data_IF_718819541297
#
_entry.id   IF_718819541297
#
_cell.length_a   1.000
_cell.length_b   1.000
_cell.length_c   1.000
_cell.angle_alpha   90.00
_cell.angle_beta   90.00
_cell.angle_gamma   90.00
#
_symmetry.space_group_name_H-M   'P 1'
#
loop_
_entity.id
_entity.type
_entity.pdbx_description
1 polymer ?
#
# COMPACT_ATOMS: atom_id res chain seq x y z
N UNK A 1 -5.90 -44.88 7.26
CA UNK A 1 -5.72 -43.44 7.48
C UNK A 1 -5.55 -42.53 6.20
N UNK A 2 -6.37 -41.57 6.45
CA UNK A 2 -6.50 -40.81 4.99
C UNK A 2 -5.82 -40.09 4.77
N UNK A 3 -5.16 -40.35 4.00
CA UNK A 3 -4.22 -39.52 3.09
C UNK A 3 -4.05 -38.08 3.13
N UNK A 4 -3.71 -37.31 3.67
CA UNK A 4 -4.28 -35.45 3.94
C UNK A 4 -4.10 -35.20 2.55
N UNK A 5 -5.29 -34.25 2.46
CA UNK A 5 -4.63 -34.18 1.00
C UNK A 5 -3.98 -32.68 1.04
N UNK A 6 -2.55 -32.69 0.98
CA UNK A 6 -1.76 -31.63 0.79
C UNK A 6 -2.50 -30.40 0.53
N UNK A 7 -2.50 -29.24 1.46
CA UNK A 7 -3.65 -27.98 1.39
C UNK A 7 -3.00 -27.41 0.43
N UNK A 8 -3.46 -27.12 -1.00
CA UNK A 8 -2.64 -26.27 -1.61
C UNK A 8 -1.89 -24.91 -1.51
N UNK A 9 -1.20 -24.60 -1.61
CA UNK A 9 -0.15 -23.60 -1.15
C UNK A 9 -0.96 -22.62 -2.65
N UNK A 10 -1.63 -21.58 -1.82
CA UNK A 10 -1.83 -19.97 -2.59
C UNK A 10 -0.91 -19.24 -2.91
N UNK A 11 0.26 -19.56 -3.70
CA UNK A 11 1.29 -18.63 -4.47
C UNK A 11 1.11 -18.21 -5.57
N UNK A 12 2.04 -17.17 -5.26
CA UNK A 12 1.72 -16.39 -6.86
C UNK A 12 2.40 -16.69 -8.30
N UNK A 13 3.00 -17.56 -8.18
CA UNK A 13 3.10 -18.73 -9.25
C UNK A 13 2.42 -19.63 -9.82
N UNK A 14 1.25 -20.27 -9.15
CA UNK A 14 -0.20 -20.63 -9.57
C UNK A 14 -0.87 -20.13 -9.97
N UNK A 15 -0.21 -19.47 -11.34
CA UNK A 15 -1.76 -18.68 -11.75
C UNK A 15 -2.91 -19.44 -12.15
N UNK A 16 -2.95 -20.69 -12.30
CA UNK A 16 -3.93 -21.15 -12.32
C UNK A 16 -5.13 -21.27 -11.18
N UNK A 17 -5.03 -20.72 -9.85
CA UNK A 17 -5.57 -20.61 -8.56
C UNK A 17 -5.90 -19.23 -8.25
N UNK A 18 -4.32 -18.46 -8.76
CA UNK A 18 -4.64 -16.96 -7.66
C UNK A 18 -4.80 -15.84 -9.21
N UNK A 19 -4.80 -16.33 -10.73
CA UNK A 19 -4.90 -15.61 -11.77
C UNK A 19 -6.51 -14.87 -11.57
N UNK A 20 -6.41 -13.96 -12.66
CA UNK A 20 -7.84 -13.01 -12.91
C UNK A 20 -8.73 -13.78 -13.24
N UNK A 21 -9.87 -14.07 -12.21
CA UNK A 21 -11.52 -14.72 -12.33
C UNK A 21 -12.30 -13.72 -13.45
N UNK A 22 -11.99 -12.60 -12.90
CA UNK A 22 -13.09 -11.73 -13.95
C UNK A 22 -12.03 -10.49 -14.89
N UNK A 23 -12.86 -10.15 -15.59
CA UNK A 23 -12.52 -9.24 -16.54
C UNK A 23 -11.66 -7.68 -16.59
N UNK A 24 -12.49 -7.81 -15.43
CA UNK A 24 -11.61 -5.94 -14.95
C UNK A 24 -10.41 -6.70 -13.82
N UNK A 25 -9.22 -5.95 -13.95
CA UNK A 25 -8.52 -6.24 -13.39
C UNK A 25 -7.91 -5.07 -11.84
N UNK A 26 -8.35 -5.00 -10.65
CA UNK A 26 -8.39 -3.82 -10.11
C UNK A 26 -6.68 -3.46 -9.64
N UNK A 27 -6.63 -1.86 -9.20
CA UNK A 27 -5.16 -1.83 -8.29
C UNK A 27 -5.04 -2.73 -6.98
N UNK A 28 -4.26 -2.78 -6.54
CA UNK A 28 -4.02 -2.99 -4.89
C UNK A 28 -4.91 -1.87 -4.09
N UNK A 29 -4.56 -0.44 -4.96
CA UNK A 29 -4.92 0.47 -3.89
C UNK A 29 -6.56 0.74 -3.83
N UNK A 30 -7.06 0.25 -4.57
CA UNK A 30 -8.98 -0.21 -4.95
C UNK A 30 -9.38 -1.30 -3.65
N UNK A 31 -8.45 -2.52 -4.51
CA UNK A 31 -8.55 -3.62 -3.06
C UNK A 31 -8.05 -3.32 -1.54
N UNK A 32 -7.19 -2.20 -1.21
CA UNK A 32 -6.84 -2.11 -0.12
C UNK A 32 -7.60 -0.82 0.31
N UNK A 33 -8.46 -0.36 -0.33
CA UNK A 33 -9.34 1.03 0.11
C UNK A 33 -9.79 0.55 1.41
N UNK A 34 -9.87 1.83 2.10
CA UNK A 34 -10.67 1.40 3.42
C UNK A 34 -11.88 1.39 3.67
N UNK A 35 -13.08 2.20 2.49
CA UNK A 35 -14.13 1.82 2.05
C UNK A 35 -14.65 0.51 2.24
N UNK A 36 -15.79 0.12 3.23
CA UNK A 36 -16.09 -0.80 4.08
C UNK A 36 -17.12 -1.61 2.69
N UNK A 37 -17.68 -0.23 1.73
CA UNK A 37 -18.26 -1.13 1.03
C UNK A 37 -18.07 -1.33 -0.79
N UNK A 38 -16.14 -0.66 -0.48
CA UNK A 38 -16.26 -0.46 -1.81
C UNK A 38 -16.56 0.20 -2.95
N UNK A 39 -17.66 1.47 -2.34
CA UNK A 39 -18.42 2.23 -3.30
C UNK A 39 -17.22 3.72 -3.64
N UNK A 40 -16.80 3.37 -2.84
CA UNK A 40 -15.30 4.82 -3.69
C UNK A 40 -14.53 4.02 -4.88
N UNK A 41 -14.72 2.86 -5.46
CA UNK A 41 -14.27 2.43 -6.27
C UNK A 41 -14.92 2.23 -7.49
N UNK A 42 -16.38 1.93 -7.14
CA UNK A 42 -17.94 2.36 -7.48
C UNK A 42 -17.84 3.67 -8.25
N UNK A 43 -18.36 4.88 -7.34
CA UNK A 43 -17.69 6.23 -7.81
C UNK A 43 -16.80 6.27 -8.67
N UNK A 44 -15.55 6.09 -8.54
CA UNK A 44 -14.51 6.14 -9.33
C UNK A 44 -14.27 5.64 -10.72
N UNK A 45 -14.50 4.82 -11.08
CA UNK A 45 -14.31 3.33 -11.76
C UNK A 45 -15.93 3.16 -12.50
N UNK A 46 -16.78 3.45 -12.46
CA UNK A 46 -18.47 3.14 -12.62
C UNK A 46 -18.62 4.75 -13.30
N UNK A 47 -18.58 5.23 -11.67
CA UNK A 47 -19.61 6.84 -11.92
C UNK A 47 -18.76 7.84 -12.78
N UNK A 48 -18.02 8.02 -12.72
CA UNK A 48 -16.28 8.86 -13.14
C UNK A 48 -15.84 9.59 -11.78
N UNK A 49 -16.84 9.65 -10.80
CA UNK A 49 -16.33 10.83 -9.70
C UNK A 49 -14.94 10.65 -9.08
N UNK A 50 -14.45 11.86 -8.57
CA UNK A 50 -12.76 11.58 -7.82
C UNK A 50 -12.72 12.14 -6.76
N UNK A 51 -12.41 11.67 -6.02
CA UNK A 51 -12.28 12.25 -4.44
C UNK A 51 -11.85 13.65 -4.57
N UNK A 52 -11.75 14.29 -3.62
CA UNK A 52 -11.87 15.90 -3.37
C UNK A 52 -10.97 15.82 -1.49
N UNK A 53 -10.41 16.85 -2.26
CA UNK A 53 -9.88 16.67 -0.67
C UNK A 53 -8.09 17.05 -0.41
N UNK A 54 -7.39 17.60 0.43
CA UNK A 54 -6.26 18.05 0.45
C UNK A 54 -5.28 16.53 1.14
N UNK A 55 -6.12 15.94 2.02
CA UNK A 55 -6.06 14.88 3.20
C UNK A 55 -5.14 13.98 1.77
N UNK A 56 -5.87 13.69 0.39
CA UNK A 56 -4.79 12.55 -0.78
C UNK A 56 -3.61 13.30 -0.94
N UNK A 57 -3.36 14.23 -0.82
CA UNK A 57 -1.94 15.17 -1.55
C UNK A 57 -1.27 15.27 -0.39
N UNK A 58 -1.67 15.88 0.64
CA UNK A 58 -0.78 15.75 2.10
C UNK A 58 -0.08 13.91 2.47
N UNK A 59 -1.20 12.99 2.08
CA UNK A 59 -0.44 11.59 2.70
C UNK A 59 0.56 10.99 1.22
N UNK A 60 0.69 11.68 0.03
CA UNK A 60 1.11 11.71 -0.88
C UNK A 60 2.39 12.23 -1.22
N UNK A 61 2.43 13.49 -0.48
CA UNK A 61 3.23 13.98 0.02
C UNK A 61 4.50 13.63 1.24
N UNK A 62 3.59 13.21 2.15
CA UNK A 62 4.72 12.80 2.97
C UNK A 62 5.15 11.31 2.86
N UNK A 63 4.36 10.66 2.07
CA UNK A 63 4.74 9.02 1.36
C UNK A 63 5.99 9.30 0.76
N UNK A 64 6.52 10.23 0.05
CA UNK A 64 7.32 11.24 -0.63
C UNK A 64 8.57 11.25 0.17
N UNK A 65 7.91 12.04 1.34
CA UNK A 65 9.36 12.64 2.14
C UNK A 65 9.73 11.49 2.97
N UNK A 66 9.25 10.27 3.49
CA UNK A 66 9.45 9.11 3.99
C UNK A 66 10.28 8.67 3.27
N UNK A 67 10.11 7.84 2.24
CA UNK A 67 11.26 7.39 1.17
C UNK A 67 12.52 8.24 0.68
N UNK A 68 12.53 9.45 0.90
CA UNK A 68 13.79 10.55 0.44
C UNK A 68 15.02 10.33 1.08
N UNK A 69 14.80 9.90 2.20
CA UNK A 69 16.15 9.93 2.90
C UNK A 69 16.98 7.81 2.71
N UNK A 70 15.97 7.00 2.23
CA UNK A 70 16.22 6.25 1.60
C UNK A 70 17.17 6.05 0.50
N UNK A 71 16.10 6.89 -0.88
CA UNK A 71 17.19 6.75 -1.80
C UNK A 71 18.24 7.64 -2.12
N UNK A 72 18.59 8.57 -0.55
CA UNK A 72 19.93 9.08 -0.88
C UNK A 72 20.55 8.45 -0.21
N UNK A 73 20.60 7.32 0.56
CA UNK A 73 21.25 6.23 1.21
C UNK A 73 21.63 5.48 -0.09
N UNK A 74 20.84 4.52 -0.61
CA UNK A 74 21.23 3.87 -2.17
C UNK A 74 21.51 4.44 -3.31
N UNK A 75 21.52 5.57 -3.45
CA UNK A 75 22.64 6.22 -4.33
C UNK A 75 24.02 6.94 -3.80
N UNK A 76 24.45 6.14 -2.74
CA UNK A 76 25.08 6.66 -1.95
C UNK A 76 25.46 8.48 -1.13
N UNK A 77 24.71 8.87 -1.95
CA UNK A 77 24.98 10.31 -1.16
C UNK A 77 24.31 10.82 -0.07
N UNK A 78 24.04 9.72 1.02
CA UNK A 78 23.54 10.33 2.70
C UNK A 78 24.42 10.52 3.71
N UNK A 79 24.75 12.12 3.42
CA UNK A 79 25.61 12.61 4.76
C UNK A 79 24.55 13.67 5.64
N UNK A 80 24.98 14.07 6.71
CA UNK A 80 24.37 14.82 7.80
C UNK A 80 24.31 15.84 6.66
N UNK A 81 24.61 16.79 6.57
CA UNK A 81 24.52 17.66 5.85
C UNK A 81 23.37 17.68 4.83
N UNK A 82 23.74 16.83 3.78
CA UNK A 82 22.84 16.62 2.57
C UNK A 82 21.83 16.55 3.50
N UNK A 83 21.10 15.38 4.44
CA UNK A 83 19.94 15.41 5.00
C UNK A 83 19.40 16.80 5.83
N UNK A 84 20.25 17.69 6.35
CA UNK A 84 19.91 18.89 7.15
C UNK A 84 19.29 19.48 6.01
N UNK A 85 20.04 20.29 4.57
CA UNK A 85 19.83 20.41 3.63
C UNK A 85 18.45 20.07 2.89
N UNK A 86 18.06 19.16 2.65
CA UNK A 86 17.04 18.25 1.98
C UNK A 86 15.97 18.45 2.90
N UNK A 87 15.80 18.24 4.23
CA UNK A 87 14.82 18.45 5.11
C UNK A 87 14.51 20.12 4.95
N UNK A 88 15.33 20.87 4.76
CA UNK A 88 15.10 22.31 4.84
C UNK A 88 14.38 22.63 3.92
N UNK A 89 14.60 22.25 2.72
CA UNK A 89 14.11 22.41 1.39
C UNK A 89 12.97 21.74 1.31
N UNK A 90 12.34 20.39 1.96
CA UNK A 90 10.99 19.88 1.82
C UNK A 90 10.02 21.00 2.44
N UNK A 91 10.50 21.46 3.65
CA UNK A 91 10.34 22.38 4.55
C UNK A 91 10.06 23.58 4.42
N UNK A 92 10.63 24.06 2.63
CA UNK A 92 10.10 25.36 2.57
C UNK A 92 9.32 25.78 2.09
N UNK A 93 8.42 27.07 2.33
CA UNK A 93 6.96 27.37 2.12
C UNK A 93 5.70 26.61 2.86
N UNK A 94 6.23 26.04 3.07
CA UNK A 94 5.30 24.98 4.36
C UNK A 94 4.92 25.43 5.76
N UNK A 95 3.78 25.96 6.38
CA UNK A 95 3.65 26.14 7.72
C UNK A 95 2.82 25.40 8.54
N UNK A 96 2.71 25.96 9.79
CA UNK A 96 2.00 25.16 10.85
C UNK A 96 2.23 23.85 11.30
N UNK A 97 1.04 22.78 10.83
CA UNK A 97 1.21 21.49 11.51
C UNK A 97 1.64 20.45 10.29
N UNK A 98 2.12 20.71 8.54
CA UNK A 98 2.46 20.42 7.60
C UNK A 98 3.79 20.49 8.11
N UNK A 99 4.33 21.22 8.12
CA UNK A 99 6.12 21.56 8.50
C UNK A 99 6.27 21.03 9.34
N UNK A 100 5.84 21.12 10.41
CA UNK A 100 6.23 19.95 11.65
C UNK A 100 6.18 18.52 11.45
N UNK A 101 5.46 18.09 10.71
CA UNK A 101 5.23 16.66 10.22
C UNK A 101 5.81 15.99 9.12
N UNK A 102 6.11 16.95 8.32
CA UNK A 102 7.04 16.91 7.14
C UNK A 102 8.56 16.48 7.91
N UNK A 103 9.10 17.69 8.72
CA UNK A 103 9.96 17.22 9.69
C UNK A 103 10.29 16.19 10.43
N UNK A 104 8.95 15.65 10.99
CA UNK A 104 9.26 14.42 11.94
C UNK A 104 9.10 13.03 10.93
N UNK A 105 8.71 13.13 9.81
CA UNK A 105 8.56 12.10 9.06
C UNK A 105 9.78 11.64 8.21
N UNK A 106 10.15 13.02 8.00
CA UNK A 106 11.94 13.04 7.06
C UNK A 106 12.75 12.35 8.43
N UNK A 107 13.49 13.29 9.17
CA UNK A 107 13.55 12.19 10.57
C UNK A 107 13.81 11.07 10.79
N UNK A 108 12.44 10.50 10.99
CA UNK A 108 12.77 9.00 11.47
C UNK A 108 12.69 8.48 9.96
N UNK A 109 12.70 8.68 8.59
CA UNK A 109 13.17 7.97 7.50
C UNK A 109 14.74 8.31 7.65
N UNK A 110 15.35 8.89 7.81
CA UNK A 110 16.79 9.29 7.72
C UNK A 110 16.93 8.38 8.93
N UNK A 111 17.00 8.42 10.10
CA UNK A 111 17.43 7.11 11.16
C UNK A 111 17.16 6.00 10.82
N UNK A 112 16.20 5.68 10.46
CA UNK A 112 16.14 4.31 9.15
C UNK A 112 17.47 3.79 8.17
N UNK A 113 17.27 5.04 7.52
CA UNK A 113 18.13 5.04 6.47
C UNK A 113 19.79 4.77 6.72
N UNK A 114 20.17 5.95 7.97
CA UNK A 114 21.04 5.88 8.28
C UNK A 114 22.04 4.26 9.39
N UNK A 115 20.84 3.97 9.75
CA UNK A 115 20.58 2.56 10.78
C UNK A 115 21.33 1.67 9.57
N UNK A 116 20.63 1.47 8.57
CA UNK A 116 20.47 0.58 7.58
C UNK A 116 21.81 0.28 7.09
N UNK A 117 22.22 1.99 6.92
CA UNK A 117 23.92 1.91 6.05
C UNK A 117 25.35 1.75 7.18
N UNK A 118 24.70 1.64 8.40
CA UNK A 118 25.46 1.37 9.97
C UNK A 118 25.90 0.16 9.70
N UNK A 119 24.78 -0.79 9.43
CA UNK A 119 24.83 -2.29 9.33
C UNK A 119 25.28 -2.99 8.29
N UNK A 120 26.52 -3.55 8.77
CA UNK A 120 27.72 -4.11 7.69
C UNK A 120 27.18 -5.18 7.00
N UNK A 121 25.96 -5.40 7.17
CA UNK A 121 25.54 -6.88 6.77
C UNK A 121 25.00 -6.27 5.33
N UNK A 122 24.35 -4.92 4.83
CA UNK A 122 23.61 -4.42 3.86
C UNK A 122 22.76 -5.95 3.26
N UNK A 123 21.20 -5.86 3.81
CA UNK A 123 20.29 -6.37 2.54
C UNK A 123 20.24 -5.50 1.38
N UNK A 124 20.06 -6.05 0.27
CA UNK A 124 19.50 -5.26 -0.89
C UNK A 124 18.46 -4.90 -0.56
N UNK A 125 18.29 -3.53 -0.85
CA UNK A 125 17.18 -2.48 -1.08
C UNK A 125 16.33 -2.22 -2.17
N UNK A 126 15.37 -2.09 -2.36
CA UNK A 126 14.74 -1.32 -3.66
C UNK A 126 13.36 -0.58 -3.10
N UNK A 127 13.60 0.81 -4.04
CA UNK A 127 12.42 1.66 -3.76
C UNK A 127 11.21 1.95 -4.76
N UNK A 128 10.30 1.47 -4.32
CA UNK A 128 8.78 1.20 -4.95
C UNK A 128 9.36 0.81 -6.72
N UNK A 129 9.94 -0.66 -6.29
CA UNK A 129 9.99 -1.80 -7.39
C UNK A 129 8.48 -1.97 -7.98
N UNK A 130 9.08 -2.26 -9.31
CA UNK A 130 7.79 -2.58 -10.12
C UNK A 130 7.63 -4.11 -10.28
N UNK A 131 6.52 -4.74 -9.84
CA UNK A 131 6.26 -5.86 -9.82
C UNK A 131 4.79 -6.35 -10.90
N UNK A 132 4.95 -7.21 -11.76
CA UNK A 132 3.68 -7.20 -12.60
C UNK A 132 2.99 -7.63 -11.98
N UNK A 133 1.61 -7.15 -11.97
CA UNK A 133 0.59 -7.22 -11.31
C UNK A 133 -0.35 -8.66 -12.07
N UNK A 134 -0.33 -8.75 -13.10
CA UNK A 134 -1.34 -9.48 -14.09
C UNK A 134 -1.37 -11.01 -14.08
N UNK A 135 -0.43 -11.59 -13.37
CA UNK A 135 0.25 -12.97 -13.01
C UNK A 135 -1.33 -13.29 -11.90
N UNK A 136 -1.24 -12.55 -11.32
CA UNK A 136 -2.08 -12.68 -9.47
C UNK A 136 -3.42 -11.78 -9.94
N UNK A 137 -4.02 -11.06 -11.23
CA UNK A 137 -4.94 -10.64 -11.48
C UNK A 137 -5.09 -9.17 -10.75
N UNK A 138 -4.00 -8.32 -10.32
CA UNK A 138 -4.38 -6.97 -10.54
C UNK A 138 -3.78 -6.41 -12.05
N UNK A 139 -4.23 -4.66 -12.22
CA UNK A 139 -4.05 -3.77 -13.30
C UNK A 139 -2.86 -3.78 -13.10
N UNK A 140 -1.42 -3.69 -14.35
CA UNK A 140 -0.98 -2.82 -14.57
C UNK A 140 0.65 -3.61 -13.45
N UNK A 141 1.42 -2.81 -12.76
CA UNK A 141 2.87 -3.25 -12.12
C UNK A 141 2.18 -2.73 -10.80
N UNK A 142 2.36 -3.59 -9.77
CA UNK A 142 2.32 -3.21 -7.89
C UNK A 142 3.88 -2.85 -7.66
N UNK A 143 3.57 -1.54 -6.77
CA UNK A 143 4.94 -1.15 -6.09
C UNK A 143 4.70 -1.03 -4.61
N UNK A 144 5.34 -1.94 -3.74
CA UNK A 144 5.65 -2.23 -2.58
C UNK A 144 6.42 -0.58 -2.33
N UNK A 145 5.95 -0.29 -0.95
CA UNK A 145 7.33 1.01 -0.72
C UNK A 145 8.37 0.97 -1.02
N UNK A 146 8.43 0.00 -0.20
CA UNK A 146 10.28 -0.80 -0.40
C UNK A 146 10.00 -2.31 -0.75
N UNK A 147 11.43 -2.71 -1.25
CA UNK A 147 11.75 -4.35 -1.16
C UNK A 147 13.04 -4.34 0.29
N UNK A 148 12.71 -5.49 1.03
CA UNK A 148 14.35 -5.36 1.75
C UNK A 148 14.52 -6.69 1.14
N UNK A 149 15.53 -7.62 0.42
CA UNK A 149 15.87 -8.84 -0.19
C UNK A 149 14.90 -8.90 -0.42
N UNK A 150 14.00 -10.03 -0.31
CA UNK A 150 12.68 -10.52 -0.53
C UNK A 150 11.26 -10.07 0.29
N UNK A 151 11.24 -8.94 1.02
CA UNK A 151 10.22 -8.49 2.15
C UNK A 151 10.02 -7.18 1.49
N UNK A 152 8.66 -7.05 1.72
CA UNK A 152 7.72 -6.63 0.76
C UNK A 152 7.36 -5.84 2.21
N UNK A 153 7.69 -4.22 2.41
CA UNK A 153 7.22 -2.85 3.63
C UNK A 153 6.76 -2.22 2.96
N UNK A 154 5.48 -1.95 3.51
CA UNK A 154 4.11 -0.97 3.42
C UNK A 154 4.21 -0.01 4.07
N UNK A 155 4.26 1.05 4.36
CA UNK A 155 4.52 2.48 4.94
C UNK A 155 2.80 3.16 5.21
N UNK A 156 2.82 3.48 6.43
CA UNK A 156 1.58 3.84 6.75
C UNK A 156 1.91 5.26 7.38
N UNK A 157 1.73 6.12 6.97
CA UNK A 157 1.02 7.55 7.80
C UNK A 157 -0.14 7.60 8.55
N UNK A 158 0.16 7.73 9.60
CA UNK A 158 -1.32 7.99 10.49
C UNK A 158 -1.34 6.80 11.17
N UNK A 159 -2.96 6.96 12.30
CA UNK A 159 -3.24 5.74 13.09
C UNK A 159 -4.25 4.71 12.29
N UNK A 160 -4.48 4.72 11.03
CA UNK A 160 -5.07 3.39 10.72
C UNK A 160 -3.89 2.39 10.01
N UNK A 161 -3.82 1.30 9.95
CA UNK A 161 -3.46 0.36 9.17
C UNK A 161 -3.97 -0.34 8.51
N UNK A 162 -5.45 -0.20 8.53
CA UNK A 162 -6.56 -0.31 7.40
C UNK A 162 -6.22 -2.09 6.87
N UNK A 163 -6.50 -1.90 5.91
CA UNK A 163 -6.02 -3.33 4.86
C UNK A 163 -4.90 -3.35 4.31
N UNK A 164 -3.88 -2.54 4.78
CA UNK A 164 -2.36 -2.89 4.43
C UNK A 164 -1.81 -4.18 4.23
N UNK A 165 -2.31 -4.95 5.00
CA UNK A 165 -1.95 -6.53 5.14
C UNK A 165 -2.02 -7.17 4.01
N UNK A 166 -3.29 -6.95 3.44
CA UNK A 166 -3.66 -7.52 2.02
C UNK A 166 -3.12 -6.61 0.93
N UNK A 167 -2.54 -5.33 1.24
CA UNK A 167 -1.71 -5.02 0.15
C UNK A 167 0.26 -5.78 0.43
N UNK A 168 0.48 -5.91 1.70
CA UNK A 168 1.40 -6.99 1.64
C UNK A 168 1.56 -7.62 1.09
N UNK A 169 0.38 -8.63 1.10
CA UNK A 169 0.22 -9.93 0.85
C UNK A 169 0.31 -9.87 -1.19
N UNK A 170 -0.67 -8.80 -1.61
CA UNK A 170 -0.33 -8.64 -3.06
C UNK A 170 1.15 -8.57 -3.24
N UNK A 171 1.73 -7.75 -2.97
CA UNK A 171 3.56 -7.87 -3.38
C UNK A 171 4.35 -9.15 -3.05
N UNK A 172 3.51 -9.72 -2.27
CA UNK A 172 4.17 -11.01 -1.72
C UNK A 172 4.12 -11.98 -3.32
N UNK A 173 2.56 -11.68 -3.05
CA UNK A 173 2.53 -13.33 -3.98
C UNK A 173 2.93 -12.43 -5.82
N UNK A 174 2.74 -11.00 -5.48
CA UNK A 174 3.31 -10.47 -7.08
C UNK A 174 5.10 -11.51 -7.32
N UNK A 175 5.84 -10.84 -6.10
CA UNK A 175 6.77 -11.43 -6.37
C UNK A 175 7.61 -12.64 -6.70
N UNK A 176 6.40 -13.55 -6.05
CA UNK A 176 6.61 -14.67 -6.05
C UNK A 176 6.18 -15.64 -7.26
N UNK A 177 5.62 -14.85 -8.17
CA UNK A 177 4.57 -14.95 -9.50
C UNK A 177 6.29 -14.55 -10.47
N UNK A 178 6.90 -13.09 -9.91
CA UNK A 178 8.25 -12.65 -11.04
C UNK A 178 9.04 -13.60 -11.04
N UNK A 179 9.30 -13.98 -9.34
CA UNK A 179 10.61 -14.69 -9.30
C UNK A 179 10.82 -16.47 -9.11
N UNK A 180 9.36 -16.56 -8.09
CA UNK A 180 9.54 -18.35 -8.23
C UNK A 180 10.20 -18.28 -6.87
N UNK A 181 9.68 -16.93 -6.21
CA UNK A 181 10.93 -17.46 -4.80
C UNK A 181 10.11 -17.17 -3.48
N UNK A 182 9.50 -18.41 -2.97
CA UNK A 182 8.61 -17.86 -1.60
C UNK A 182 8.45 -16.70 -0.73
N UNK A 183 7.62 -16.14 -0.13
CA UNK A 183 7.33 -14.83 -0.11
C UNK A 183 6.27 -15.45 1.32
N UNK A 184 6.94 -15.65 2.75
CA UNK A 184 6.07 -16.07 3.93
C UNK A 184 5.87 -15.11 4.35
N UNK A 185 5.90 -13.34 4.75
CA UNK A 185 5.86 -12.67 5.18
C UNK A 185 6.29 -11.50 4.53
N UNK A 186 5.45 -10.04 5.40
CA UNK A 186 6.02 -8.75 4.59
C UNK A 186 5.85 -7.81 5.76
N UNK A 187 6.26 -6.89 6.04
CA UNK A 187 6.12 -5.99 7.09
C UNK A 187 5.36 -4.43 7.07
N UNK A 188 4.00 -4.25 7.83
CA UNK A 188 3.65 -2.76 7.93
C UNK A 188 4.42 -1.94 8.59
N UNK A 189 5.09 -0.79 8.34
CA UNK A 189 6.12 -0.07 8.97
C UNK A 189 5.16 1.14 9.10
N UNK A 190 4.13 1.35 10.50
CA UNK A 190 3.16 2.45 10.68
C UNK A 190 3.93 3.69 11.56
N UNK A 191 3.74 4.95 10.88
CA UNK A 191 4.29 6.45 11.42
C UNK A 191 3.30 6.77 11.94
N UNK A 192 2.93 6.90 13.28
CA UNK A 192 1.77 7.78 13.74
C UNK A 192 2.16 9.05 13.92
N UNK A 193 0.71 9.80 14.08
CA UNK A 193 0.48 11.28 14.41
C UNK A 193 1.90 11.91 15.17
N UNK A 194 1.50 10.72 16.73
CA UNK A 194 2.52 11.02 17.93
C UNK A 194 3.46 10.85 17.63
N UNK A 195 4.33 10.76 16.43
CA UNK A 195 5.92 10.13 16.25
C UNK A 195 6.21 8.76 16.22
N UNK A 196 7.66 8.38 16.19
CA UNK A 196 8.02 6.84 16.27
C UNK A 196 7.69 6.05 14.76
N UNK A 197 8.06 5.00 15.04
CA UNK A 197 7.67 3.86 13.78
C UNK A 197 7.63 2.93 14.66
N UNK A 198 5.99 1.90 14.53
CA UNK A 198 5.52 0.69 14.81
C UNK A 198 6.09 -0.24 13.57
N UNK A 199 6.60 -1.28 13.67
CA UNK A 199 6.84 -2.22 12.85
C UNK A 199 5.70 -3.97 13.36
N UNK A 200 4.79 -3.66 12.20
CA UNK A 200 3.74 -5.04 12.29
C UNK A 200 4.25 -6.27 11.23
N UNK A 201 5.01 -7.32 12.16
CA UNK A 201 4.76 -8.21 10.99
C UNK A 201 3.58 -8.98 10.14
N UNK A 202 3.61 -9.19 9.03
CA UNK A 202 2.52 -9.70 8.38
C UNK A 202 2.77 -11.33 8.06
N UNK A 203 2.14 -11.66 8.44
CA UNK A 203 2.12 -13.81 7.90
C UNK A 203 1.72 -14.26 6.52
N UNK A 204 2.12 -14.42 5.49
CA UNK A 204 1.53 -14.49 4.10
C UNK A 204 1.00 -16.25 4.30
N UNK A 205 0.09 -16.41 4.95
CA UNK A 205 -0.58 -17.49 5.09
C UNK A 205 -1.86 -17.60 3.96
N UNK A 206 -2.24 -18.95 3.37
CA UNK A 206 -3.21 -19.16 2.48
C UNK A 206 -4.18 -18.26 3.46
N UNK A 207 -4.70 -18.10 4.46
CA UNK A 207 -5.87 -17.50 5.01
C UNK A 207 -5.33 -16.15 4.33
N UNK A 208 -4.56 -15.35 4.56
CA UNK A 208 -4.58 -13.90 4.00
C UNK A 208 -4.69 -13.92 3.15
N UNK A 209 -3.91 -14.52 2.31
CA UNK A 209 -4.02 -14.80 0.64
C UNK A 209 -4.95 -14.93 -0.13
N UNK A 210 -6.37 -15.96 0.47
CA UNK A 210 -7.33 -15.99 0.04
C UNK A 210 -8.31 -14.83 0.26
N UNK A 211 -7.82 -14.26 1.66
CA UNK A 211 -8.89 -13.11 1.63
C UNK A 211 -8.46 -11.87 0.49
N UNK A 212 -7.15 -11.58 0.32
CA UNK A 212 -6.59 -10.70 -0.41
C UNK A 212 -7.24 -11.07 -2.13
N UNK A 213 -7.60 -12.60 -2.60
CA UNK A 213 -8.03 -12.90 -3.61
C UNK A 213 -9.89 -12.67 -3.59
N UNK A 214 -10.61 -13.12 -2.93
CA UNK A 214 -11.25 -12.79 -2.83
C UNK A 214 -12.12 -11.20 -2.65
N UNK A 215 -11.09 -10.65 -1.86
CA UNK A 215 -11.22 -8.57 -2.09
C UNK A 215 -10.97 -8.43 -3.52
N UNK A 216 -10.35 -9.00 -4.02
CA UNK A 216 -10.17 -8.47 -5.37
C UNK A 216 -11.34 -8.47 -6.50
N UNK A 217 -11.62 -10.12 -6.35
CA UNK A 217 -12.80 -10.41 -6.97
C UNK A 217 -14.07 -9.80 -6.76
N UNK A 218 -14.21 -9.71 -5.75
CA UNK A 218 -15.12 -8.83 -4.98
C UNK A 218 -15.20 -7.38 -5.96
N UNK A 219 -14.00 -6.38 -5.83
CA UNK A 219 -13.86 -5.15 -6.77
C UNK A 219 -14.09 -5.56 -8.00
N UNK A 220 -13.90 -6.45 -8.70
CA UNK A 220 -14.13 -6.74 -9.81
C UNK A 220 -15.09 -7.16 -10.37
N UNK A 221 -16.00 -7.39 -9.13
CA UNK A 221 -17.41 -7.77 -9.59
C UNK A 221 -18.09 -6.09 -9.10
N UNK A 222 -17.92 -5.54 -8.60
CA UNK A 222 -18.25 -4.24 -8.47
C UNK A 222 -18.65 -3.34 -9.58
N UNK A 223 -17.51 -3.06 -10.44
CA UNK A 223 -17.46 -2.46 -11.52
C UNK A 223 -17.59 -3.14 -12.68
N UNK A 224 -17.69 -4.73 -13.21
CA UNK A 224 -17.80 -5.43 -14.17
C UNK A 224 -19.42 -5.72 -14.21
N UNK A 225 -20.57 -5.56 -12.89
CA UNK A 225 -22.04 -5.56 -12.58
C UNK A 225 -22.30 -4.21 -12.76
N UNK A 226 -21.81 -3.15 -12.55
CA UNK A 226 -22.18 -1.63 -12.24
C UNK A 226 -23.20 -1.54 -11.04
N UNK A 227 -23.26 -2.35 -10.12
CA UNK A 227 -24.10 -2.12 -9.25
C UNK A 227 -23.57 -1.19 -7.86
N UNK A 228 -24.34 -0.52 -7.63
CA UNK A 228 -23.74 0.86 -6.47
C UNK A 228 -24.17 -0.43 -5.36
N UNK A 229 -22.90 -0.54 -4.65
CA UNK A 229 -23.00 -1.19 -2.98
C UNK A 229 -23.73 -0.61 -1.92
N UNK A 230 -23.51 0.60 -2.21
CA UNK A 230 -24.42 1.71 -1.42
C UNK A 230 -23.51 2.31 -0.27
N UNK A 231 -23.86 3.19 0.35
CA UNK A 231 -22.99 3.76 1.44
C UNK A 231 -22.93 3.08 2.79
N UNK A 232 -21.63 3.29 3.46
CA UNK A 232 -21.35 2.11 4.79
C UNK A 232 -21.78 2.84 5.77
N UNK A 233 -22.48 2.14 6.90
CA UNK A 233 -23.45 2.93 7.75
C UNK A 233 -22.64 4.00 8.75
N UNK A 234 -21.11 3.39 8.90
CA UNK A 234 -20.14 4.12 9.67
C UNK A 234 -19.27 4.60 8.42
N UNK A 235 -19.25 6.07 8.10
CA UNK A 235 -18.25 6.50 7.24
C UNK A 235 -17.79 7.51 8.38
N UNK A 236 -17.13 7.95 8.43
CA UNK A 236 -16.31 9.36 8.83
C UNK A 236 -16.49 10.52 7.99
N UNK A 237 -16.62 11.75 8.13
CA UNK A 237 -16.75 13.14 7.71
C UNK A 237 -15.49 13.34 6.76
N UNK A 238 -14.35 12.82 7.51
CA UNK A 238 -12.85 13.40 6.85
C UNK A 238 -12.57 12.41 5.60
N UNK A 239 -14.08 11.82 5.17
CA UNK A 239 -13.17 10.35 4.15
C UNK A 239 -13.79 11.55 2.36
N UNK A 240 -12.76 11.33 2.18
CA UNK A 240 -12.36 12.27 0.77
C UNK A 240 -13.56 11.75 -0.60
N UNK A 241 -14.34 11.23 -0.16
CA UNK A 241 -15.96 10.50 -0.66
C UNK A 241 -16.92 11.43 0.20
N UNK A 242 -16.58 11.45 0.99
CA UNK A 242 -17.92 11.39 1.82
C UNK A 242 -19.25 12.91 1.26
N UNK A 243 -18.73 13.73 0.47
CA UNK A 243 -19.68 14.44 -0.29
C UNK A 243 -20.60 13.56 -1.62
N UNK A 244 -19.52 12.78 -2.34
CA UNK A 244 -20.36 11.95 -3.59
C UNK A 244 -20.84 10.94 -2.91
N UNK A 245 -20.88 10.15 -1.40
CA UNK A 245 -21.96 9.24 -0.67
C UNK A 245 -23.07 9.72 -0.03
N UNK A 246 -22.91 10.95 -0.12
CA UNK A 246 -24.12 11.71 0.73
C UNK A 246 -25.06 12.41 -0.23
N UNK A 247 -24.67 13.31 -1.21
CA UNK A 247 -25.45 13.71 -1.92
C UNK A 247 -25.85 13.10 -3.29
N UNK A 248 -26.39 12.65 -3.15
CA UNK A 248 -27.53 11.45 -3.76
C UNK A 248 -27.24 11.71 -5.34
N UNK A 249 -25.62 11.88 -5.92
CA UNK A 249 -25.55 12.76 -6.97
C UNK A 249 -24.95 11.82 -8.02
N UNK A 250 -25.60 10.58 -8.19
CA UNK A 250 -26.15 9.11 -9.11
C UNK A 250 -27.44 9.00 -9.09
N UNK A 251 -27.78 10.38 -10.04
CA UNK A 251 -29.04 10.29 -10.71
C UNK A 251 -28.32 10.04 -12.10
N UNK A 252 -28.38 9.07 -12.42
CA UNK A 252 -28.03 8.30 -13.31
C UNK A 252 -29.21 8.62 -14.40
#
# INVERSE_FOLDING_TARGET
MGAGELAVELRGWRGELVGPRRRFTPTVSEVCSPCPTKRDVYLSRVVGVRPEGDALRVGAHLHSVFLEPVRMALSGRLTLELLAARKAALQRGLSGWLRKRVGEVFEVAAALALAWLHDGRRLPVAVEPELPGSPIGFSGLVRPDLLVASVPVEFVLGNSVGRKELAVAAYGMALEAAAHVPVNFGVVAQVPASGGVSWRLVLLDDELRRRLLDARDEVARIVEEGEDPGPASSCSESCPWWWACRENAVRV
#
